data_IF_137167743279
#
_entry.id   IF_137167743279
#
_cell.length_a   1.000
_cell.length_b   1.000
_cell.length_c   1.000
_cell.angle_alpha   90.00
_cell.angle_beta   90.00
_cell.angle_gamma   90.00
#
_symmetry.space_group_name_H-M   'P 1'
#
loop_
_entity.id
_entity.type
_entity.pdbx_description
1 polymer ?
#
# COMPACT_ATOMS: atom_id res chain seq x y z
N UNK A 1 6.35 26.48 6.63
CA UNK A 1 5.97 25.09 6.70
C UNK A 1 7.51 24.54 6.47
N UNK A 2 7.72 23.40 7.18
CA UNK A 2 8.99 22.65 6.80
C UNK A 2 8.49 22.01 5.50
N UNK A 3 9.59 21.59 4.54
CA UNK A 3 9.08 20.76 3.29
C UNK A 3 9.14 19.03 3.99
N UNK A 4 9.20 19.02 4.90
CA UNK A 4 9.54 17.60 4.94
C UNK A 4 11.39 17.44 4.77
N UNK A 5 11.74 16.33 5.78
CA UNK A 5 13.37 15.75 5.60
C UNK A 5 13.01 14.81 4.12
N UNK A 6 11.78 14.55 3.65
CA UNK A 6 11.87 14.10 2.27
C UNK A 6 10.52 14.52 1.41
N UNK A 7 10.54 15.54 1.75
CA UNK A 7 9.57 16.19 0.98
C UNK A 7 7.96 15.58 0.65
N UNK A 8 7.30 15.04 2.17
CA UNK A 8 6.52 13.64 2.26
C UNK A 8 6.15 12.99 1.55
N UNK A 9 7.31 12.82 1.00
CA UNK A 9 7.63 11.74 -0.30
C UNK A 9 6.33 10.56 -0.53
N UNK A 10 6.14 10.06 1.18
CA UNK A 10 5.06 8.74 1.45
C UNK A 10 3.72 9.27 1.39
N UNK A 11 3.46 10.86 1.10
CA UNK A 11 1.76 10.55 0.93
C UNK A 11 1.77 10.59 -0.63
N UNK A 12 2.71 10.33 -1.47
CA UNK A 12 2.28 10.38 -2.91
C UNK A 12 2.57 8.66 -3.30
N UNK A 13 3.04 8.33 -2.58
CA UNK A 13 3.13 6.18 -2.89
C UNK A 13 2.29 6.25 -1.56
N UNK A 14 0.82 6.76 -0.19
CA UNK A 14 0.44 6.57 -0.15
C UNK A 14 -1.25 6.22 -1.12
N UNK A 15 -0.92 7.83 -1.66
CA UNK A 15 -1.94 7.81 -2.48
C UNK A 15 -2.01 7.30 -4.00
N UNK A 16 -0.91 7.13 -4.26
CA UNK A 16 -0.93 6.04 -5.27
C UNK A 16 -1.46 4.29 -5.03
N UNK A 17 -1.00 4.18 -3.81
CA UNK A 17 -1.80 2.92 -3.19
C UNK A 17 -3.61 3.10 -2.93
N UNK A 18 -4.15 4.22 -2.69
CA UNK A 18 -5.45 4.38 -2.53
C UNK A 18 -5.82 4.30 -3.32
N UNK A 19 -5.16 5.05 -4.62
CA UNK A 19 -6.36 4.88 -6.01
C UNK A 19 -5.96 4.15 -6.68
N UNK A 20 -5.04 3.09 -6.59
CA UNK A 20 -5.15 1.55 -7.19
C UNK A 20 -6.02 0.72 -6.35
N UNK A 21 -6.10 0.97 -5.09
CA UNK A 21 -7.15 0.46 -4.05
C UNK A 21 -8.67 0.33 -5.33
N UNK A 22 -9.11 1.86 -5.01
CA UNK A 22 -10.34 2.15 -5.49
C UNK A 22 -10.69 1.19 -6.89
N UNK A 23 -9.55 1.81 -7.81
CA UNK A 23 -9.92 0.84 -9.14
C UNK A 23 -10.28 -0.54 -9.10
N UNK A 24 -9.33 -0.89 -8.58
CA UNK A 24 -9.20 -2.88 -8.57
C UNK A 24 -10.56 -3.43 -7.94
N UNK A 25 -11.28 -1.96 -6.52
CA UNK A 25 -12.55 -2.24 -5.90
C UNK A 25 -13.58 -2.22 -6.66
N UNK A 26 -13.42 -1.25 -8.12
CA UNK A 26 -14.79 -0.82 -9.47
C UNK A 26 -14.48 -1.97 -10.31
N UNK A 27 -13.67 -3.17 -10.54
CA UNK A 27 -13.24 -4.05 -11.24
C UNK A 27 -14.21 -4.65 -12.23
N UNK A 28 -15.46 -4.71 -11.77
CA UNK A 28 -17.07 -4.66 -12.48
C UNK A 28 -17.78 -3.88 -12.79
N UNK A 29 -17.53 -2.62 -12.37
CA UNK A 29 -18.03 -1.29 -12.66
C UNK A 29 -18.36 -1.10 -14.26
N UNK A 30 -19.51 -0.58 -14.80
CA UNK A 30 -19.34 -0.44 -15.98
C UNK A 30 -19.89 0.83 -15.76
N UNK A 31 -18.60 2.04 -16.52
CA UNK A 31 -18.77 3.83 -16.72
C UNK A 31 -20.36 3.80 -17.76
N UNK A 32 -20.47 5.48 -17.82
CA UNK A 32 -21.60 5.99 -18.81
C UNK A 32 -21.77 5.61 -19.89
N UNK A 33 -20.26 4.66 -20.79
CA UNK A 33 -20.05 4.56 -21.77
C UNK A 33 -20.25 2.81 -22.17
N UNK A 34 -20.51 2.27 -21.01
CA UNK A 34 -20.73 0.78 -21.23
C UNK A 34 -19.55 0.05 -21.18
N UNK A 35 -18.41 0.15 -20.49
CA UNK A 35 -17.35 0.09 -20.53
C UNK A 35 -17.36 -0.63 -19.23
N UNK A 36 -16.32 -1.61 -19.47
CA UNK A 36 -15.63 -1.78 -17.54
C UNK A 36 -14.12 -1.69 -17.67
N UNK A 37 -13.63 -0.17 -17.20
CA UNK A 37 -12.06 0.10 -17.58
C UNK A 37 -11.20 -0.85 -16.90
N UNK A 38 -11.82 -1.04 -15.86
CA UNK A 38 -11.08 -1.63 -14.69
C UNK A 38 -10.60 -3.37 -14.71
N UNK A 39 -11.82 -4.08 -15.35
CA UNK A 39 -11.55 -5.28 -15.61
C UNK A 39 -10.32 -6.01 -16.05
N UNK A 40 -9.82 -7.19 -15.57
CA UNK A 40 -8.43 -7.30 -15.71
C UNK A 40 -9.04 -8.78 -15.68
N UNK A 41 -7.72 -9.70 -16.18
CA UNK A 41 -7.95 -11.01 -15.90
C UNK A 41 -7.25 -11.44 -14.48
N UNK A 42 -8.00 -12.34 -13.43
CA UNK A 42 -8.05 -12.85 -11.97
C UNK A 42 -6.85 -12.74 -11.73
N UNK A 43 -5.76 -13.36 -12.27
CA UNK A 43 -4.14 -13.03 -12.21
C UNK A 43 -3.58 -12.05 -11.91
N UNK A 44 -4.20 -11.19 -12.88
CA UNK A 44 -3.64 -9.91 -12.77
C UNK A 44 -4.11 -8.96 -11.64
N UNK A 45 -5.70 -9.30 -11.92
CA UNK A 45 -6.21 -8.29 -10.04
C UNK A 45 -5.22 -8.32 -8.71
N UNK A 46 -5.05 -10.25 -9.18
CA UNK A 46 -4.36 -10.71 -7.56
C UNK A 46 -3.01 -10.08 -7.65
N UNK A 47 -2.31 -9.86 -8.55
CA UNK A 47 -0.94 -9.18 -8.35
C UNK A 47 -1.11 -7.30 -8.33
N UNK A 48 -1.67 -7.32 -9.33
CA UNK A 48 -2.14 -5.75 -8.53
C UNK A 48 -2.51 -5.19 -7.42
N UNK A 49 -3.29 -6.05 -6.50
CA UNK A 49 -3.58 -5.83 -4.93
C UNK A 49 -2.08 -6.11 -4.46
N UNK A 50 -1.61 -6.91 -4.63
CA UNK A 50 -0.18 -6.99 -4.37
C UNK A 50 0.57 -6.29 -3.90
N UNK A 51 0.86 -5.16 -5.22
CA UNK A 51 1.55 -4.30 -5.68
C UNK A 51 0.58 -2.99 -4.77
N UNK A 52 -0.59 -3.08 -4.48
CA UNK A 52 -1.51 -2.06 -3.62
C UNK A 52 -0.81 -2.08 -1.96
N UNK A 53 -0.64 -3.27 -1.71
CA UNK A 53 -0.58 -3.52 -0.22
C UNK A 53 1.00 -3.27 -0.24
N UNK A 54 2.30 -4.02 -1.04
CA UNK A 54 3.48 -3.29 -0.78
C UNK A 54 3.61 -1.86 -0.93
N UNK A 55 2.71 -0.90 -1.56
CA UNK A 55 3.56 0.55 -1.57
C UNK A 55 2.28 1.08 -0.41
N UNK A 56 1.18 0.33 0.14
CA UNK A 56 0.40 1.25 1.70
C UNK A 56 2.00 0.96 2.42
N UNK A 57 2.71 -0.16 2.35
CA UNK A 57 3.43 -0.76 3.56
C UNK A 57 4.33 0.10 3.20
N UNK A 58 5.30 0.51 2.46
CA UNK A 58 6.58 1.09 1.64
C UNK A 58 5.86 2.57 1.98
N UNK A 59 5.01 3.02 2.65
CA UNK A 59 4.46 4.32 2.52
C UNK A 59 4.57 4.55 3.73
N UNK A 60 4.05 3.59 4.65
CA UNK A 60 4.31 3.65 6.37
C UNK A 60 5.40 3.53 6.60
N UNK A 61 6.35 2.91 6.20
CA UNK A 61 8.49 2.85 6.71
C UNK A 61 8.29 3.81 6.29
N UNK A 62 8.31 5.02 5.09
CA UNK A 62 9.16 5.88 4.49
C UNK A 62 8.21 7.10 5.73
N UNK A 63 7.01 6.90 6.09
CA UNK A 63 6.69 8.16 7.01
C UNK A 63 7.13 7.69 8.12
N UNK A 64 7.34 6.82 9.21
CA UNK A 64 8.28 6.82 10.23
C UNK A 64 9.54 7.08 10.23
N UNK A 65 9.90 7.03 8.99
CA UNK A 65 11.42 7.48 8.31
C UNK A 65 11.61 9.11 8.56
N UNK A 66 10.70 9.48 7.51
CA UNK A 66 10.28 10.85 7.70
C UNK A 66 10.54 11.92 9.26
N UNK A 67 9.87 11.58 9.91
CA UNK A 67 9.19 11.46 11.37
C UNK A 67 10.92 11.61 12.13
N UNK A 68 11.17 10.45 11.99
CA UNK A 68 12.39 10.05 12.23
C UNK A 68 13.91 11.00 12.07
N UNK A 69 14.07 11.66 11.29
CA UNK A 69 14.82 12.74 10.34
C UNK A 69 14.58 13.83 10.63
N UNK A 70 12.69 13.92 10.61
CA UNK A 70 12.52 15.49 10.99
C UNK A 70 12.56 15.77 12.51
N UNK A 71 12.71 15.03 13.29
CA UNK A 71 13.01 14.75 14.65
C UNK A 71 11.45 14.84 15.97
N UNK A 72 10.94 14.36 14.73
CA UNK A 72 9.46 14.16 15.31
C UNK A 72 8.71 13.13 16.68
N UNK A 73 10.13 12.04 16.05
CA UNK A 73 10.20 10.61 16.84
C UNK A 73 11.09 10.41 17.05
N UNK A 74 11.52 9.87 17.87
CA UNK A 74 13.28 8.75 18.37
C UNK A 74 13.54 7.41 17.59
N UNK A 75 14.63 6.53 17.86
CA UNK A 75 14.95 5.76 17.81
C UNK A 75 13.92 4.50 18.47
N UNK A 76 13.33 4.71 19.45
CA UNK A 76 12.80 3.57 19.86
C UNK A 76 11.37 3.61 19.12
N UNK A 77 10.96 4.58 19.16
CA UNK A 77 9.52 4.70 18.83
C UNK A 77 9.72 4.19 17.25
N UNK A 78 10.57 4.86 16.48
CA UNK A 78 10.65 4.33 15.53
C UNK A 78 10.65 2.74 15.13
N UNK A 79 11.49 2.12 16.29
CA UNK A 79 11.87 0.36 15.60
C UNK A 79 10.58 -0.34 16.25
N UNK A 80 10.24 0.25 17.68
CA UNK A 80 8.55 -0.31 17.83
C UNK A 80 7.48 -0.09 16.29
N UNK A 81 7.45 0.95 15.66
CA UNK A 81 6.43 1.27 15.25
C UNK A 81 6.59 0.22 13.80
N UNK A 82 7.82 0.38 13.18
CA UNK A 82 8.74 -0.94 11.80
C UNK A 82 8.21 -2.16 12.16
N UNK A 83 8.20 -2.61 13.39
CA UNK A 83 7.96 -3.86 13.71
C UNK A 83 6.61 -4.08 13.80
N UNK A 84 5.89 -3.15 13.85
CA UNK A 84 4.49 -3.00 14.41
C UNK A 84 3.69 -3.37 12.51
N UNK A 85 4.91 -2.33 11.65
CA UNK A 85 4.32 -2.14 9.76
C UNK A 85 4.64 -3.51 9.82
N UNK A 86 6.04 -4.10 9.83
CA UNK A 86 6.35 -5.83 9.10
C UNK A 86 5.56 -6.68 9.23
N UNK A 87 5.40 -6.68 10.95
CA UNK A 87 4.88 -7.71 11.50
C UNK A 87 3.18 -8.14 10.85
N UNK A 88 2.40 -6.78 10.87
CA UNK A 88 1.14 -6.78 10.14
C UNK A 88 0.82 -8.03 8.83
N UNK A 89 1.87 -8.26 7.88
CA UNK A 89 2.05 -8.64 7.13
C UNK A 89 2.15 -10.27 6.81
N UNK A 90 2.56 -10.63 7.64
CA UNK A 90 2.95 -12.09 8.07
C UNK A 90 1.17 -12.87 7.89
N UNK A 91 0.17 -12.53 7.92
CA UNK A 91 -0.81 -12.73 8.13
C UNK A 91 -1.40 -12.91 6.66
N UNK A 92 -1.15 -12.46 5.20
CA UNK A 92 -1.46 -12.62 4.23
C UNK A 92 -1.21 -13.22 3.86
N UNK A 93 0.78 -13.25 3.04
CA UNK A 93 1.48 -14.34 2.41
C UNK A 93 0.59 -15.64 2.80
N UNK A 94 0.28 -16.49 4.11
CA UNK A 94 -0.15 -17.31 4.13
C UNK A 94 -1.60 -17.37 3.84
N UNK A 95 -2.45 -16.76 3.37
CA UNK A 95 -3.71 -16.96 2.82
C UNK A 95 -3.35 -17.22 0.77
N UNK A 96 -2.93 -16.47 0.07
CA UNK A 96 -2.27 -16.30 -1.02
C UNK A 96 -1.49 -17.66 -1.65
N UNK A 97 -0.96 -18.64 -0.41
CA UNK A 97 -0.57 -19.94 -0.92
C UNK A 97 -1.22 -20.52 -0.54
N UNK A 98 -2.58 -20.71 0.14
CA UNK A 98 -3.88 -21.58 0.28
C UNK A 98 -4.87 -21.68 -1.15
N UNK A 99 -5.06 -20.79 -1.74
CA UNK A 99 -6.40 -20.50 -1.95
C UNK A 99 -5.94 -20.60 -3.63
N UNK A 100 -5.06 -21.39 -4.41
CA UNK A 100 -4.74 -21.84 -6.01
C UNK A 100 -5.28 -23.44 -5.46
N UNK A 101 -6.39 -23.68 -6.01
CA UNK A 101 -6.45 -25.10 -6.51
C UNK A 101 -6.39 -25.33 -7.83
N UNK A 102 -5.31 -26.84 -7.43
CA UNK A 102 -4.63 -27.43 -8.74
C UNK A 102 -5.30 -27.54 -9.93
#
# INVERSE_FOLDING_TARGET
>A
MSGGSFDYAYSRVNQFADELGLRLDEADKVNEWGETPNKFEPATLAKLRGIEHLARRTAALMRESEWLYSGDTGDESFMERVKEIESSNVKWGAYLTQSIPS
#
